data_IF_417174020099
#
_entry.id   IF_417174020099
#
_cell.length_a   1.000
_cell.length_b   1.000
_cell.length_c   1.000
_cell.angle_alpha   90.00
_cell.angle_beta   90.00
_cell.angle_gamma   90.00
#
_symmetry.space_group_name_H-M   'P 1'
#
loop_
_entity.id
_entity.type
_entity.pdbx_description
1 polymer ?
#
# COMPACT_ATOMS: atom_id res chain seq x y z
N UNK A 1 -7.18 15.69 -2.00
CA UNK A 1 -7.99 14.55 -2.70
C UNK A 1 -7.32 13.32 -2.75
N UNK A 2 -7.47 12.48 -2.46
CA UNK A 2 -6.88 11.40 -2.29
C UNK A 2 -6.90 10.17 -3.66
N UNK A 3 -5.54 9.76 -4.20
CA UNK A 3 -5.83 9.08 -5.21
C UNK A 3 -6.67 8.53 -6.24
N UNK A 4 -7.43 7.45 -4.89
CA UNK A 4 -8.67 6.63 -5.38
C UNK A 4 -9.63 7.90 -6.08
N UNK A 5 -10.08 8.86 -5.19
CA UNK A 5 -11.09 10.08 -5.60
C UNK A 5 -10.73 10.67 -7.24
N UNK A 6 -9.21 10.84 -6.99
CA UNK A 6 -8.77 11.17 -8.55
C UNK A 6 -9.10 10.17 -9.73
N UNK A 7 -9.03 9.08 -9.19
CA UNK A 7 -9.15 8.20 -10.36
C UNK A 7 -10.28 7.93 -10.67
N UNK A 8 -11.04 8.15 -9.65
CA UNK A 8 -12.87 7.74 -9.59
C UNK A 8 -13.28 8.86 -10.25
N UNK A 9 -13.38 10.04 -10.30
CA UNK A 9 -13.59 11.19 -11.24
C UNK A 9 -13.35 10.89 -12.65
N UNK A 10 -11.64 10.85 -12.73
CA UNK A 10 -11.39 10.58 -13.84
C UNK A 10 -12.23 9.17 -15.02
N UNK A 11 -12.44 8.29 -14.31
CA UNK A 11 -12.89 7.25 -14.92
C UNK A 11 -14.47 7.50 -15.04
N UNK A 12 -15.36 8.24 -14.41
CA UNK A 12 -16.77 8.48 -14.15
C UNK A 12 -16.72 10.01 -15.69
N UNK A 13 -16.16 10.31 -15.67
CA UNK A 13 -16.13 11.30 -16.79
C UNK A 13 -15.50 10.94 -17.80
N UNK A 14 -14.54 10.35 -18.30
CA UNK A 14 -13.99 10.03 -19.47
C UNK A 14 -14.94 9.36 -20.33
N UNK A 15 -14.90 9.29 -21.47
CA UNK A 15 -16.13 8.16 -22.33
C UNK A 15 -14.50 7.42 -23.57
N UNK A 16 -15.06 6.24 -23.33
CA UNK A 16 -14.27 5.43 -24.98
C UNK A 16 -15.19 4.64 -25.16
N UNK A 17 -15.34 4.75 -26.61
CA UNK A 17 -16.64 4.02 -27.42
C UNK A 17 -17.45 4.17 -26.67
N UNK A 18 -18.34 5.43 -26.84
CA UNK A 18 -19.72 5.99 -26.23
C UNK A 18 -20.22 5.24 -25.16
N UNK A 19 -18.65 5.02 -24.09
CA UNK A 19 -19.00 4.49 -22.75
C UNK A 19 -18.59 5.08 -21.91
N UNK A 20 -19.33 5.29 -20.54
CA UNK A 20 -18.04 6.00 -19.60
C UNK A 20 -16.42 5.01 -19.23
N UNK A 21 -15.27 5.19 -18.63
CA UNK A 21 -14.58 4.00 -18.50
C UNK A 21 -14.96 3.10 -17.53
N UNK A 22 -15.91 3.69 -16.47
CA UNK A 22 -16.11 2.97 -15.22
C UNK A 22 -16.76 1.64 -15.77
N UNK A 23 -17.81 2.03 -16.80
CA UNK A 23 -18.39 0.96 -17.13
C UNK A 23 -17.45 -0.38 -18.18
N UNK A 24 -16.38 -0.05 -18.23
CA UNK A 24 -15.76 -1.49 -18.80
C UNK A 24 -14.89 -2.20 -18.00
N UNK A 25 -15.46 -3.58 -18.03
CA UNK A 25 -15.56 -4.43 -17.12
C UNK A 25 -13.36 -4.67 -16.87
N UNK A 26 -12.77 -4.26 -18.13
CA UNK A 26 -11.54 -4.26 -17.61
C UNK A 26 -11.06 -3.16 -16.78
N UNK A 27 -11.52 -2.00 -16.73
CA UNK A 27 -11.12 -1.05 -16.10
C UNK A 27 -12.24 -0.77 -14.79
N UNK A 28 -13.20 -1.32 -14.46
CA UNK A 28 -14.31 -1.49 -13.65
C UNK A 28 -13.01 -2.82 -12.61
N UNK A 29 -12.94 -3.17 -13.19
CA UNK A 29 -12.04 -4.51 -11.75
C UNK A 29 -10.66 -4.44 -11.68
N UNK A 30 -10.41 -3.33 -12.09
CA UNK A 30 -8.97 -2.77 -11.54
C UNK A 30 -9.26 -1.75 -10.63
N UNK A 31 -10.40 -0.89 -10.44
CA UNK A 31 -10.91 -0.16 -9.75
C UNK A 31 -11.12 -0.61 -8.61
N UNK A 32 -11.90 -1.71 -8.67
CA UNK A 32 -12.25 -3.06 -7.46
C UNK A 32 -11.01 -3.12 -7.17
N UNK A 33 -9.81 -4.05 -7.50
CA UNK A 33 -9.03 -4.43 -6.67
C UNK A 33 -7.88 -3.48 -6.32
N UNK A 34 -7.95 -1.88 -6.24
CA UNK A 34 -7.82 -0.51 -5.97
C UNK A 34 -8.64 -0.68 -4.50
N UNK A 35 -9.59 -0.02 -5.05
CA UNK A 35 -10.45 0.01 -3.61
C UNK A 35 -10.38 -1.55 -2.68
N UNK A 36 -10.11 -2.63 -3.09
CA UNK A 36 -9.92 -3.87 -1.96
C UNK A 36 -9.08 -3.97 -1.01
N UNK A 37 -7.71 -3.40 -2.09
CA UNK A 37 -6.37 -3.20 -1.78
C UNK A 37 -6.17 -2.09 -0.73
N UNK A 38 -6.68 -0.97 -0.73
CA UNK A 38 -7.28 0.03 -0.16
C UNK A 38 -7.35 -0.20 1.47
N UNK A 39 -8.88 -0.91 1.16
CA UNK A 39 -9.48 -1.96 2.56
C UNK A 39 -8.53 -2.41 3.20
N UNK A 40 -8.02 -3.37 3.28
CA UNK A 40 -7.03 -4.14 3.55
C UNK A 40 -5.87 -3.54 4.34
N UNK A 41 -5.34 -2.63 3.33
CA UNK A 41 -4.45 -1.96 3.94
C UNK A 41 -4.24 -1.47 4.81
N UNK A 42 -5.77 -0.54 4.71
CA UNK A 42 -6.03 0.61 6.39
C UNK A 42 -6.49 -0.68 7.24
N UNK A 43 -6.75 -1.71 7.09
CA UNK A 43 -7.16 -2.85 8.25
C UNK A 43 -5.70 -3.49 8.89
N UNK A 44 -4.85 -3.31 7.82
CA UNK A 44 -3.51 -4.13 8.51
C UNK A 44 -2.52 -2.80 9.13
N UNK A 45 -2.88 -1.42 9.20
CA UNK A 45 -2.18 -0.41 9.21
C UNK A 45 -2.95 -0.02 10.85
N UNK A 46 -4.47 -0.63 11.34
CA UNK A 46 -4.46 -0.68 12.63
C UNK A 46 -4.46 -1.29 13.24
N UNK A 47 -4.09 -3.11 12.58
CA UNK A 47 -3.52 -3.60 13.50
C UNK A 47 -2.05 -3.72 13.77
N UNK A 48 -1.55 -2.70 12.82
CA UNK A 48 0.26 -2.28 13.35
C UNK A 48 -0.11 -1.60 14.79
N UNK A 49 -1.08 -0.46 14.75
CA UNK A 49 -1.41 0.69 15.40
C UNK A 49 -1.80 0.23 16.89
N UNK A 50 -2.68 -0.89 16.73
CA UNK A 50 -2.97 -1.66 18.65
C UNK A 50 -1.94 -2.34 18.75
N UNK A 51 -1.06 -2.95 17.69
CA UNK A 51 -0.07 -3.63 18.33
C UNK A 51 1.17 -2.69 19.00
N UNK A 52 1.18 -1.82 18.74
CA UNK A 52 2.03 -0.92 19.23
C UNK A 52 1.81 -0.22 20.15
N UNK A 53 0.11 0.43 20.83
CA UNK A 53 -0.49 0.61 21.87
C UNK A 53 -0.54 -0.43 23.22
N UNK A 54 -0.84 -1.23 22.91
CA UNK A 54 -0.56 -2.41 23.59
C UNK A 54 1.17 -2.36 24.38
N UNK A 55 1.67 -1.95 23.76
CA UNK A 55 3.60 -1.92 24.75
C UNK A 55 3.90 -0.66 24.60
N UNK A 56 3.06 0.51 24.43
CA UNK A 56 3.36 1.51 25.15
C UNK A 56 2.53 1.42 26.40
N UNK A 57 3.62 1.02 27.38
CA UNK A 57 3.17 1.85 29.11
C UNK A 57 3.69 3.06 29.23
N UNK A 58 2.65 3.97 30.12
CA UNK A 58 2.84 5.26 29.70
C UNK A 58 4.30 5.66 30.44
N UNK A 59 5.35 4.74 31.22
CA UNK A 59 5.94 4.95 31.98
C UNK A 59 7.47 3.83 31.63
N UNK A 60 7.21 3.30 30.76
CA UNK A 60 8.47 2.18 30.16
C UNK A 60 9.34 2.50 29.26
N UNK A 61 10.52 2.08 28.61
CA UNK A 61 10.91 1.38 27.48
C UNK A 61 10.29 0.70 26.78
N UNK A 62 9.71 1.00 25.47
CA UNK A 62 9.15 0.60 24.78
C UNK A 62 9.66 -1.37 24.57
N UNK A 63 9.39 -2.69 25.09
CA UNK A 63 9.86 -3.96 24.89
C UNK A 63 9.14 -4.32 23.76
N UNK A 64 9.85 -3.92 22.64
CA UNK A 64 10.21 -3.93 21.60
C UNK A 64 10.09 -5.54 21.39
N UNK A 65 9.64 -6.67 21.59
CA UNK A 65 10.49 -8.34 21.55
C UNK A 65 10.40 -8.14 20.09
N UNK A 66 11.68 -9.05 19.77
CA UNK A 66 11.90 -9.32 18.38
C UNK A 66 10.18 -10.13 17.45
N UNK A 67 9.82 -10.95 18.32
CA UNK A 67 8.48 -11.15 17.47
C UNK A 67 7.19 -10.42 17.22
N UNK A 68 7.22 -9.25 17.94
CA UNK A 68 6.53 -8.14 17.46
C UNK A 68 7.10 -7.20 15.89
N UNK A 69 8.34 -7.15 16.03
CA UNK A 69 9.15 -6.50 15.21
C UNK A 69 8.57 -7.24 13.65
N UNK A 70 9.00 -8.34 13.79
CA UNK A 70 8.76 -9.50 12.63
C UNK A 70 7.19 -9.12 12.08
N UNK A 71 6.29 -9.04 13.04
CA UNK A 71 4.93 -9.04 12.94
C UNK A 71 4.56 -7.79 11.71
N UNK A 72 5.18 -6.53 12.59
CA UNK A 72 5.11 -5.27 11.84
C UNK A 72 5.71 -5.44 10.70
N UNK A 73 7.16 -5.88 10.70
CA UNK A 73 7.29 -5.53 8.83
C UNK A 73 6.70 -6.42 7.93
N UNK A 74 5.90 -7.47 8.22
CA UNK A 74 5.50 -8.30 7.60
C UNK A 74 4.36 -7.17 6.91
N UNK A 75 3.85 -6.63 7.71
CA UNK A 75 2.47 -5.77 7.27
C UNK A 75 3.21 -4.58 6.78
N UNK A 76 3.87 -3.82 6.78
CA UNK A 76 5.01 -2.89 5.99
C UNK A 76 5.19 -3.81 4.80
N UNK A 77 5.65 -4.76 4.63
CA UNK A 77 5.71 -5.60 3.68
C UNK A 77 4.90 -5.28 2.46
N UNK A 78 3.73 -6.37 3.07
CA UNK A 78 2.66 -6.29 2.12
C UNK A 78 2.01 -5.08 1.70
N UNK A 79 2.12 -4.09 2.77
CA UNK A 79 1.08 -2.53 2.95
C UNK A 79 1.74 -1.67 1.57
N UNK A 80 3.44 -1.93 1.90
CA UNK A 80 3.77 -1.13 0.75
C UNK A 80 4.11 -1.74 -1.04
N UNK A 81 4.10 -2.65 -0.81
CA UNK A 81 3.49 -3.79 -2.36
C UNK A 81 2.33 -3.21 -2.77
N UNK A 82 1.30 -3.88 -2.39
CA UNK A 82 0.25 -3.06 -2.50
C UNK A 82 -0.18 -1.40 -2.75
N UNK A 83 0.09 -0.76 -2.25
CA UNK A 83 0.32 0.60 -2.40
C UNK A 83 1.45 0.78 -3.66
N UNK A 84 2.29 0.55 -3.72
CA UNK A 84 2.90 0.55 -5.25
C UNK A 84 2.29 -0.36 -6.32
N UNK A 85 1.66 -1.23 -6.23
CA UNK A 85 0.52 -1.97 -7.28
C UNK A 85 -0.59 -1.37 -7.56
N UNK A 86 -0.86 -0.43 -6.88
CA UNK A 86 -2.10 0.17 -6.53
C UNK A 86 -1.83 1.73 -7.37
N UNK A 87 -0.58 2.48 -7.04
CA UNK A 87 -0.80 3.74 -8.12
C UNK A 87 0.03 3.38 -9.37
N UNK A 88 0.50 2.37 -9.91
CA UNK A 88 1.04 1.45 -11.19
C UNK A 88 -0.02 1.44 -11.79
N UNK A 89 -0.93 0.58 -10.96
CA UNK A 89 -2.44 0.55 -11.94
C UNK A 89 -3.65 1.60 -12.00
N UNK A 90 -3.42 2.57 -11.18
CA UNK A 90 -4.07 4.05 -11.29
C UNK A 90 -2.97 4.77 -12.60
N UNK A 91 -1.79 4.80 -12.66
CA UNK A 91 -1.67 5.09 -14.16
C UNK A 91 -1.79 4.44 -15.06
N UNK A 92 -1.94 3.09 -15.22
CA UNK A 92 -2.29 2.45 -16.38
C UNK A 92 -3.60 2.70 -16.58
N UNK A 93 -4.35 2.95 -16.22
CA UNK A 93 -5.73 3.26 -16.08
C UNK A 93 -6.31 4.91 -16.60
N UNK A 94 -5.41 5.77 -16.20
CA UNK A 94 -5.24 6.93 -16.59
C UNK A 94 -4.53 7.02 -17.94
N UNK A 95 -3.46 6.27 -18.29
CA UNK A 95 -2.63 6.14 -19.43
C UNK A 95 -1.66 7.51 -19.66
N UNK A 96 -1.68 8.61 -20.81
CA UNK A 96 -1.12 9.62 -20.77
C UNK A 96 -0.56 10.29 -19.58
N UNK A 97 -1.74 10.42 -18.94
CA UNK A 97 -1.90 11.17 -17.92
C UNK A 97 -1.36 10.76 -16.54
N UNK A 98 -1.25 9.41 -16.47
CA UNK A 98 -0.63 8.53 -15.34
C UNK A 98 0.94 9.64 -15.25
N UNK A 99 1.47 9.64 -15.79
CA UNK A 99 3.30 10.49 -15.57
C UNK A 99 3.30 11.68 -15.59
N UNK A 100 1.75 12.59 -15.80
CA UNK A 100 1.75 14.10 -16.04
C UNK A 100 1.79 14.37 -14.50
N UNK A 101 2.92 15.37 -14.21
CA UNK A 101 2.88 16.10 -12.92
C UNK A 101 1.38 16.76 -12.82
N UNK A 102 0.70 17.23 -13.55
CA UNK A 102 -0.43 17.79 -13.34
C UNK A 102 -1.27 16.77 -11.90
N UNK A 103 -0.97 15.75 -12.57
CA UNK A 103 -2.08 14.58 -11.85
C UNK A 103 -1.19 14.01 -10.48
N UNK A 104 -0.20 14.63 -10.29
CA UNK A 104 0.18 14.19 -8.60
C UNK A 104 0.77 12.62 -8.63
N UNK A 105 0.37 11.98 -9.39
CA UNK A 105 -0.10 10.56 -9.33
C UNK A 105 1.35 9.25 -9.80
N UNK A 106 1.90 10.24 -10.24
CA UNK A 106 3.56 9.85 -10.54
C UNK A 106 4.50 10.31 -9.16
N UNK A 107 4.28 11.32 -8.90
CA UNK A 107 4.94 11.61 -7.50
C UNK A 107 4.52 10.97 -6.29
N UNK A 108 3.40 10.65 -6.08
CA UNK A 108 2.87 9.68 -4.80
C UNK A 108 3.49 7.71 -5.12
N UNK A 109 3.25 7.79 -6.52
CA UNK A 109 4.37 6.64 -6.63
C UNK A 109 5.49 6.22 -6.77
N UNK A 110 6.12 7.76 -6.73
CA UNK A 110 7.90 7.73 -6.12
C UNK A 110 7.96 7.81 -4.71
N UNK A 111 7.18 8.69 -4.37
CA UNK A 111 7.04 8.85 -2.72
C UNK A 111 6.94 7.37 -1.98
N UNK A 112 5.72 6.87 -2.42
CA UNK A 112 5.49 5.28 -1.59
C UNK A 112 7.10 4.21 -2.05
N UNK A 113 7.31 4.26 -3.21
CA UNK A 113 8.56 3.36 -3.13
C UNK A 113 9.26 3.85 -2.36
N UNK A 114 9.90 4.74 -2.56
CA UNK A 114 10.47 5.40 -1.15
C UNK A 114 11.04 4.68 0.74
N UNK A 115 8.91 4.85 0.47
CA UNK A 115 8.68 3.80 1.50
C UNK A 115 8.79 2.25 1.98
N UNK A 116 8.85 1.84 0.34
CA UNK A 116 9.07 0.25 0.51
C UNK A 116 10.17 0.16 1.06
N UNK A 117 11.48 0.59 0.08
CA UNK A 117 12.81 0.89 0.55
C UNK A 117 13.43 1.12 1.46
N UNK A 118 12.52 2.20 2.46
CA UNK A 118 12.98 2.58 3.45
C UNK A 118 13.03 1.41 4.84
N UNK A 119 14.09 1.81 6.07
CA UNK A 119 13.92 1.29 6.80
C UNK A 119 14.46 -0.72 6.63
N UNK A 120 15.44 -0.62 5.62
CA UNK A 120 15.82 -1.76 5.10
C UNK A 120 15.14 -2.37 3.80
N UNK A 121 14.09 -1.74 3.18
CA UNK A 121 13.59 -2.70 2.13
C UNK A 121 13.06 -3.66 2.32
N UNK A 122 12.32 -4.54 1.44
CA UNK A 122 11.29 -5.87 1.23
C UNK A 122 12.19 -6.80 2.27
N UNK A 123 13.72 -7.09 1.26
CA UNK A 123 14.38 -8.33 1.78
C UNK A 123 14.56 -8.16 3.41
N UNK A 124 15.00 -7.35 3.79
CA UNK A 124 15.29 -7.45 5.50
C UNK A 124 13.79 -7.85 6.17
N UNK A 125 12.42 -6.63 5.74
CA UNK A 125 11.00 -7.14 6.46
C UNK A 125 11.00 -8.62 6.03
N UNK A 126 11.00 -8.99 5.25
CA UNK A 126 10.65 -10.61 4.65
C UNK A 126 11.38 -11.76 5.43
N UNK A 127 12.88 -11.46 6.02
CA UNK A 127 13.82 -11.70 6.61
C UNK A 127 13.35 -11.87 8.11
N UNK A 128 12.53 -10.65 8.75
CA UNK A 128 12.05 -10.77 10.33
C UNK A 128 10.81 -11.07 10.45
N UNK A 129 10.02 -10.78 9.21
CA UNK A 129 8.73 -12.35 9.03
C UNK A 129 9.08 -13.19 9.23
N UNK A 130 10.29 -14.01 8.61
CA UNK A 130 10.11 -15.29 8.71
C UNK A 130 10.87 -16.22 10.15
N UNK A 131 11.46 -14.91 11.01
CA UNK A 131 12.05 -15.06 12.43
C UNK A 131 10.38 -15.12 13.02
N UNK A 132 9.87 -14.17 12.75
CA UNK A 132 8.91 -14.49 13.57
C UNK A 132 7.74 -15.78 13.45
N UNK A 133 7.38 -15.76 12.34
CA UNK A 133 6.55 -16.83 11.78
C UNK A 133 7.35 -18.30 11.93
N UNK A 134 8.23 -18.52 11.52
CA UNK A 134 8.77 -20.05 11.92
C UNK A 134 10.10 -20.01 12.93
N UNK A 135 10.17 -19.13 13.77
CA UNK A 135 11.30 -19.06 14.73
C UNK A 135 12.62 -19.44 14.17
N UNK A 136 12.57 -18.95 12.83
CA UNK A 136 14.03 -19.16 12.75
C UNK A 136 15.23 -18.21 12.82
N UNK A 137 16.48 -18.34 13.31
CA UNK A 137 17.51 -17.82 13.53
C UNK A 137 17.86 -17.67 11.80
N UNK A 138 17.88 -16.37 11.47
CA UNK A 138 18.53 -15.89 10.01
C UNK A 138 19.86 -15.99 10.26
N UNK A 139 20.94 -16.58 9.06
CA UNK A 139 22.34 -16.18 9.33
C UNK A 139 22.40 -14.44 8.82
#
# INVERSE_FOLDING_TARGET
>A
MNLYERLFEFVSTRTYRNRVLKEHDAIAGIIGRIAGDIDICRILGYEAAMIGDRRNKPYGKPIISENVVGRIRNIKDFVSDRAVDAFGKAMDVLGPYGPDRNWDIEKHWRDIKIVQLWMGGKQLCQMEAARYFFNCETL
#
